data_IF_576389861969
#
_entry.id   IF_576389861969
#
_cell.length_a   1.000
_cell.length_b   1.000
_cell.length_c   1.000
_cell.angle_alpha   90.00
_cell.angle_beta   90.00
_cell.angle_gamma   90.00
#
_symmetry.space_group_name_H-M   'P 1'
#
loop_
_entity.id
_entity.type
_entity.pdbx_description
1 polymer ?
#
# COMPACT_ATOMS: atom_id res chain seq x y z
N UNK A 1 2.10 0.86 -13.58
CA UNK A 1 2.47 2.33 -14.85
C UNK A 1 3.92 2.73 -13.89
N UNK A 2 4.56 3.41 -14.85
CA UNK A 2 5.79 4.08 -14.72
C UNK A 2 5.64 5.82 -14.36
N UNK A 3 5.02 5.49 -12.91
CA UNK A 3 4.70 6.98 -12.21
C UNK A 3 5.53 7.43 -11.88
N UNK A 4 5.37 8.91 -11.36
CA UNK A 4 6.75 10.04 -11.22
C UNK A 4 7.17 9.75 -9.45
N UNK A 5 8.12 9.39 -9.34
CA UNK A 5 8.68 9.29 -8.45
C UNK A 5 9.57 10.73 -7.24
N UNK A 6 9.71 10.49 -6.17
CA UNK A 6 10.33 11.52 -5.10
C UNK A 6 11.87 10.91 -5.13
N UNK A 7 12.74 12.24 -4.82
CA UNK A 7 12.16 13.60 -4.46
C UNK A 7 11.52 14.50 -5.71
N UNK A 8 12.08 13.67 -6.86
CA UNK A 8 11.91 14.99 -7.52
C UNK A 8 10.30 15.81 -8.03
N UNK A 9 9.46 14.58 -7.74
CA UNK A 9 8.21 14.63 -7.95
C UNK A 9 7.16 14.34 -6.58
N UNK A 10 6.82 15.36 -5.97
CA UNK A 10 6.39 14.69 -4.79
C UNK A 10 4.69 15.04 -4.59
N UNK A 11 4.01 14.33 -3.85
CA UNK A 11 2.63 14.35 -3.57
C UNK A 11 2.07 15.49 -4.28
N UNK A 12 0.73 15.57 -5.48
CA UNK A 12 0.27 14.19 -5.63
C UNK A 12 0.30 13.67 -6.55
N UNK A 13 1.72 14.18 -7.39
CA UNK A 13 1.96 13.53 -8.43
C UNK A 13 1.95 12.27 -8.43
N UNK A 14 1.88 11.10 -7.94
CA UNK A 14 1.63 9.55 -7.88
C UNK A 14 0.78 9.38 -7.86
N UNK A 15 -0.44 10.29 -7.24
CA UNK A 15 -1.70 9.86 -7.35
C UNK A 15 -2.58 10.16 -9.07
N UNK A 16 -2.07 11.55 -9.12
CA UNK A 16 -2.50 11.78 -10.78
C UNK A 16 -2.04 10.55 -11.90
N UNK A 17 -0.64 10.48 -11.76
CA UNK A 17 -0.20 9.39 -12.58
C UNK A 17 -1.03 7.68 -11.96
N UNK A 18 -1.48 7.61 -10.83
CA UNK A 18 -2.28 6.27 -10.93
C UNK A 18 -3.80 6.30 -11.05
N UNK A 19 -4.42 7.45 -10.94
CA UNK A 19 -5.72 7.79 -11.34
C UNK A 19 -5.63 7.89 -13.39
N UNK A 20 -4.57 8.49 -13.25
CA UNK A 20 -4.64 8.89 -15.02
C UNK A 20 -4.00 7.07 -15.81
N UNK A 21 -3.61 6.56 -15.15
CA UNK A 21 -3.30 4.94 -15.27
C UNK A 21 -4.56 3.93 -15.50
N UNK A 22 -5.02 4.72 -14.87
CA UNK A 22 -6.72 3.08 -14.37
C UNK A 22 -7.60 4.36 -15.57
N UNK A 23 -7.64 5.47 -15.61
CA UNK A 23 -8.31 5.74 -16.40
C UNK A 23 -8.46 5.40 -18.10
N UNK A 24 -6.74 5.52 -18.47
CA UNK A 24 -6.45 5.02 -19.63
C UNK A 24 -6.57 3.65 -20.46
N UNK A 25 -6.39 2.37 -19.04
CA UNK A 25 -7.08 1.21 -19.62
C UNK A 25 -8.35 1.05 -20.07
N UNK A 26 -9.29 1.80 -19.13
CA UNK A 26 -10.77 1.88 -19.69
C UNK A 26 -11.03 2.79 -20.37
N UNK A 27 -10.50 4.12 -20.56
CA UNK A 27 -11.14 4.81 -21.37
C UNK A 27 -10.74 4.85 -22.80
N UNK A 28 -9.13 4.49 -23.35
CA UNK A 28 -8.42 4.53 -24.15
C UNK A 28 -7.96 2.68 -24.60
N UNK A 29 -8.09 1.97 -23.67
CA UNK A 29 -7.50 0.23 -24.47
C UNK A 29 -8.91 -0.17 -24.09
N UNK A 30 -10.11 0.41 -23.82
CA UNK A 30 -11.46 -0.23 -23.58
C UNK A 30 -11.40 -1.63 -22.93
N UNK A 31 -10.66 -1.42 -22.06
CA UNK A 31 -10.96 -2.66 -20.80
C UNK A 31 -12.28 -2.42 -19.91
N UNK A 32 -13.39 -3.44 -19.71
CA UNK A 32 -14.18 -3.32 -18.94
C UNK A 32 -13.44 -3.04 -17.42
N UNK A 33 -14.20 -2.45 -16.13
CA UNK A 33 -13.88 -1.79 -15.29
C UNK A 33 -13.25 -3.40 -14.03
N UNK A 34 -13.91 -4.08 -14.42
CA UNK A 34 -14.42 -5.93 -14.17
C UNK A 34 -13.14 -7.00 -14.42
N UNK A 35 -12.52 -6.28 -15.22
CA UNK A 35 -11.25 -6.66 -16.05
C UNK A 35 -9.97 -6.12 -15.84
N UNK A 36 -9.65 -5.38 -14.62
CA UNK A 36 -9.00 -4.55 -13.81
C UNK A 36 -8.83 -4.88 -12.39
N UNK A 37 -7.73 -5.52 -12.19
CA UNK A 37 -6.89 -5.15 -10.81
C UNK A 37 -6.35 -4.27 -10.49
N UNK A 38 -5.96 -3.77 -9.44
CA UNK A 38 -4.60 -3.03 -9.20
C UNK A 38 -3.84 -3.77 -7.74
N UNK A 39 -2.75 -4.05 -8.02
CA UNK A 39 -1.79 -4.59 -7.58
C UNK A 39 -0.70 -3.24 -6.79
N UNK A 40 0.10 -3.55 -5.45
CA UNK A 40 1.03 -2.69 -5.47
C UNK A 40 1.35 -3.59 -3.83
N UNK A 41 3.09 -2.94 -4.11
CA UNK A 41 4.00 -3.26 -2.87
C UNK A 41 4.76 -2.28 -2.04
N UNK A 42 4.93 -2.14 -0.88
CA UNK A 42 5.18 -0.64 0.22
C UNK A 42 4.56 0.05 -0.36
N UNK A 43 5.17 0.96 -0.78
CA UNK A 43 4.78 2.99 -1.30
C UNK A 43 3.74 2.57 -2.74
N UNK A 44 3.88 1.26 -3.73
CA UNK A 44 3.00 1.11 -4.24
C UNK A 44 1.32 0.60 -3.79
N UNK A 45 1.22 0.03 -2.88
CA UNK A 45 0.48 -0.70 -2.01
C UNK A 45 -0.39 0.79 -1.36
N UNK A 46 0.17 1.90 -1.09
CA UNK A 46 -0.13 3.02 -0.52
C UNK A 46 -0.45 3.98 -1.54
N UNK A 47 -0.04 3.65 -3.09
CA UNK A 47 -0.84 4.08 -4.48
C UNK A 47 -1.68 3.79 -5.01
N UNK A 48 -1.72 2.17 -5.01
CA UNK A 48 -3.07 1.49 -5.07
C UNK A 48 -4.41 1.92 -3.89
N UNK A 49 -3.86 2.11 -2.98
CA UNK A 49 -5.47 2.46 -1.88
C UNK A 49 -5.67 4.26 -2.28
N UNK A 50 -4.60 4.54 -2.57
CA UNK A 50 -5.25 6.72 -2.62
C UNK A 50 -5.68 6.41 -4.19
N UNK A 51 -5.54 5.69 -5.23
CA UNK A 51 -6.25 5.42 -6.46
C UNK A 51 -7.33 5.05 -6.23
N UNK A 52 -7.42 3.96 -5.71
CA UNK A 52 -8.97 3.39 -5.35
C UNK A 52 -9.93 4.87 -4.51
N UNK A 53 -9.87 5.09 -3.54
CA UNK A 53 -10.18 6.44 -2.86
C UNK A 53 -10.08 7.16 -3.88
N UNK A 54 -9.77 8.00 -4.88
CA UNK A 54 -10.04 9.01 -6.05
C UNK A 54 -10.81 8.56 -6.56
N UNK A 55 -10.43 7.30 -7.02
CA UNK A 55 -11.50 6.78 -8.42
C UNK A 55 -12.98 6.48 -7.62
N UNK A 56 -13.40 6.42 -6.44
CA UNK A 56 -14.52 6.34 -5.91
C UNK A 56 -15.12 7.57 -5.63
N UNK A 57 -14.51 8.54 -5.28
CA UNK A 57 -14.69 10.02 -4.42
C UNK A 57 -15.19 10.76 -5.93
N UNK A 58 -14.59 10.59 -7.14
CA UNK A 58 -14.65 11.03 -8.37
C UNK A 58 -15.84 10.05 -9.07
N UNK A 59 -16.61 9.24 -8.83
CA UNK A 59 -17.82 8.45 -9.12
C UNK A 59 -17.06 7.89 -10.16
N UNK A 60 -16.04 7.19 -10.61
CA UNK A 60 -15.76 6.53 -11.70
C UNK A 60 -15.74 5.01 -11.36
N UNK A 61 -16.21 3.96 -12.00
CA UNK A 61 -16.65 2.26 -12.23
C UNK A 61 -15.03 2.19 -11.33
N UNK A 62 -15.10 1.07 -10.23
CA UNK A 62 -13.95 0.90 -9.63
C UNK A 62 -12.88 -0.39 -10.44
N UNK A 63 -11.92 -0.85 -10.15
CA UNK A 63 -11.24 -2.40 -10.57
C UNK A 63 -12.13 -3.24 -10.17
N UNK A 64 -11.60 -4.48 -10.38
CA UNK A 64 -12.45 -5.95 -9.63
C UNK A 64 -12.03 -6.12 -8.56
N UNK A 65 -10.71 -5.68 -8.11
CA UNK A 65 -10.07 -6.44 -6.68
C UNK A 65 -8.46 -5.44 -6.76
N UNK A 66 -8.56 -5.13 -5.92
CA UNK A 66 -6.79 -4.76 -4.81
C UNK A 66 -5.99 -6.45 -4.40
N UNK A 67 -4.95 -6.11 -4.86
CA UNK A 67 -3.86 -6.79 -4.19
C UNK A 67 -2.94 -6.13 -3.45
N UNK A 68 -2.90 -5.91 -2.17
CA UNK A 68 -1.57 -5.33 -1.35
C UNK A 68 -0.69 -6.24 -0.55
N UNK A 69 1.12 -5.92 -1.27
CA UNK A 69 1.89 -6.50 -1.06
C UNK A 69 2.84 -5.80 0.31
N UNK A 70 2.66 -5.89 1.68
CA UNK A 70 3.30 -5.15 2.79
C UNK A 70 3.41 -3.49 2.24
N UNK A 71 2.02 -3.54 2.76
CA UNK A 71 1.03 -1.60 1.83
C UNK A 71 1.54 -0.88 3.11
N UNK A 72 2.41 0.22 2.83
CA UNK A 72 2.79 1.15 3.58
C UNK A 72 1.97 2.33 3.64
N UNK A 73 0.75 2.31 4.81
CA UNK A 73 -0.45 2.81 4.70
C UNK A 73 -0.34 4.31 6.09
N UNK A 74 0.65 3.82 6.57
CA UNK A 74 1.20 5.27 7.59
C UNK A 74 2.52 5.71 7.50
N UNK A 75 2.59 6.78 6.54
CA UNK A 75 3.67 7.84 6.09
C UNK A 75 4.25 8.64 7.78
N UNK A 76 3.61 8.48 8.87
CA UNK A 76 3.93 8.99 10.19
C UNK A 76 4.26 8.10 10.80
N UNK A 77 4.39 6.62 10.72
CA UNK A 77 5.20 5.63 10.96
C UNK A 77 4.59 5.75 12.68
N UNK A 78 3.41 5.56 12.71
CA UNK A 78 2.84 5.75 14.26
C UNK A 78 2.17 4.36 15.04
N UNK A 79 2.67 3.57 14.14
CA UNK A 79 2.25 1.93 14.35
C UNK A 79 3.14 1.19 15.38
N UNK A 80 2.32 0.52 16.06
CA UNK A 80 3.55 -0.12 17.21
C UNK A 80 4.79 -1.23 16.77
N UNK A 81 5.01 -1.42 15.04
CA UNK A 81 5.80 -2.35 14.80
C UNK A 81 6.78 -1.36 14.23
N UNK A 82 6.53 0.48 14.47
CA UNK A 82 8.29 0.79 13.86
C UNK A 82 9.05 1.33 15.57
N UNK A 83 9.36 0.31 15.67
CA UNK A 83 10.48 0.45 16.88
C UNK A 83 12.04 -0.67 15.97
N UNK A 84 13.00 -0.16 17.26
CA UNK A 84 14.54 -0.48 16.86
C UNK A 84 14.33 -1.77 16.62
N UNK A 85 13.50 -2.42 17.72
CA UNK A 85 13.67 -4.38 17.35
C UNK A 85 13.25 -4.83 16.54
N UNK A 86 11.79 -4.28 15.85
CA UNK A 86 11.60 -4.74 14.59
C UNK A 86 12.63 -4.59 14.02
N UNK A 87 12.98 -3.24 13.51
CA UNK A 87 14.16 -2.86 12.50
C UNK A 87 15.49 -3.36 12.66
N UNK A 88 15.59 -4.23 14.10
CA UNK A 88 16.70 -5.30 13.65
C UNK A 88 16.42 -6.30 13.21
N UNK A 89 15.41 -7.23 12.71
CA UNK A 89 14.78 -8.02 12.16
C UNK A 89 14.09 -7.83 10.79
N UNK A 90 13.96 -6.53 10.61
CA UNK A 90 13.46 -6.27 9.01
C UNK A 90 14.78 -5.89 8.64
N UNK A 91 15.18 -6.84 7.58
CA UNK A 91 16.27 -6.81 6.40
C UNK A 91 15.90 -5.68 5.32
N UNK A 92 14.93 -5.29 5.01
CA UNK A 92 14.82 -4.55 3.79
C UNK A 92 15.02 -2.85 4.20
N UNK A 93 13.71 -2.73 5.71
CA UNK A 93 13.41 -1.56 5.77
C UNK A 93 14.23 -1.13 6.63
N UNK A 94 14.60 -1.56 7.67
CA UNK A 94 15.55 -1.74 9.01
C UNK A 94 16.71 -0.66 8.90
N UNK A 95 17.33 -1.19 7.76
CA UNK A 95 18.63 0.08 7.99
C UNK A 95 18.29 1.60 7.37
N UNK A 96 16.89 1.82 6.30
CA UNK A 96 16.57 2.68 5.89
C UNK A 96 15.98 3.34 7.55
N UNK A 97 14.87 2.97 8.00
CA UNK A 97 14.65 3.66 9.16
C UNK A 97 15.23 3.95 10.41
N UNK A 98 16.43 3.28 10.58
CA UNK A 98 17.56 3.22 11.51
C UNK A 98 18.15 4.47 11.34
N UNK A 99 18.42 5.03 9.64
CA UNK A 99 19.51 5.93 9.14
C UNK A 99 18.43 6.76 9.50
N UNK A 100 16.80 7.00 9.16
CA UNK A 100 15.73 7.90 8.72
C UNK A 100 15.60 8.29 10.59
N UNK A 101 15.97 7.52 11.70
CA UNK A 101 15.79 8.34 13.26
C UNK A 101 16.61 8.66 13.86
N UNK A 102 17.99 8.25 12.97
CA UNK A 102 19.17 8.95 13.70
C UNK A 102 19.73 10.17 13.22
N UNK A 103 18.85 10.77 12.12
CA UNK A 103 19.15 11.88 11.27
C UNK A 103 17.62 12.42 12.32
N UNK A 104 16.85 12.34 12.58
CA UNK A 104 15.71 12.61 12.92
C UNK A 104 14.59 13.52 11.59
N UNK A 105 15.05 12.57 10.23
CA UNK A 105 13.92 12.66 9.38
C UNK A 105 12.79 11.98 9.37
N UNK A 106 11.60 12.62 8.73
CA UNK A 106 10.58 11.54 8.30
C UNK A 106 10.79 10.51 7.56
N UNK A 107 9.84 9.18 7.17
CA UNK A 107 9.73 8.38 6.50
C UNK A 107 8.95 8.59 5.57
N UNK A 108 8.89 10.14 5.18
CA UNK A 108 7.45 10.92 4.04
C UNK A 108 8.43 11.80 3.29
N UNK A 109 9.59 12.23 3.85
CA UNK A 109 10.10 13.44 3.61
C UNK A 109 10.76 12.95 1.82
N UNK A 110 10.54 11.87 1.30
CA UNK A 110 11.01 11.35 -0.42
C UNK A 110 9.50 11.48 -1.23
N UNK A 111 8.27 11.48 -0.12
CA UNK A 111 6.91 11.24 -0.72
C UNK A 111 6.24 12.70 -0.73
N UNK A 112 6.51 13.80 0.37
CA UNK A 112 5.41 14.63 0.55
C UNK A 112 6.42 15.77 1.21
N UNK A 113 6.21 16.77 1.53
CA UNK A 113 6.69 18.10 2.25
C UNK A 113 5.96 17.88 3.40
N UNK A 114 7.28 18.57 4.42
CA UNK A 114 6.41 18.48 6.24
C UNK A 114 5.32 19.37 5.98
N UNK A 115 5.35 20.47 5.73
CA UNK A 115 4.06 21.17 5.57
C UNK A 115 2.67 20.64 4.80
N UNK A 116 3.07 19.80 3.94
CA UNK A 116 1.79 18.87 3.89
C UNK A 116 1.43 17.65 3.80
N UNK A 117 2.07 17.06 4.98
CA UNK A 117 1.38 16.04 5.84
C UNK A 117 0.75 16.57 6.36
N UNK A 118 -0.80 15.78 6.69
CA UNK A 118 -2.27 15.96 7.17
C UNK A 118 -2.60 14.25 7.23
N UNK A 119 -2.10 14.05 8.80
CA UNK A 119 -2.67 12.62 9.61
C UNK A 119 -3.96 12.24 8.75
N UNK A 120 -4.58 12.87 8.80
CA UNK A 120 -6.28 12.97 8.86
C UNK A 120 -6.62 13.17 7.44
N UNK A 121 -5.53 13.87 6.38
CA UNK A 121 -5.79 13.49 5.22
C UNK A 121 -5.78 11.75 4.01
N UNK A 122 -6.71 11.44 3.61
CA UNK A 122 -7.19 9.99 3.38
C UNK A 122 -6.43 9.22 2.10
N UNK A 123 -5.19 10.60 1.89
CA UNK A 123 -5.07 10.52 0.59
C UNK A 123 -3.27 10.55 1.20
N UNK A 124 -2.92 10.65 2.45
CA UNK A 124 -1.60 11.00 2.97
C UNK A 124 -1.75 10.11 3.21
N UNK A 125 -2.53 9.29 4.26
CA UNK A 125 -2.71 8.34 5.51
C UNK A 125 -3.91 7.50 5.45
N UNK A 126 -3.90 6.81 3.93
CA UNK A 126 -5.23 5.38 3.62
C UNK A 126 -5.95 5.17 4.54
N UNK A 127 -5.27 4.89 5.76
CA UNK A 127 -6.27 4.40 7.00
C UNK A 127 -7.40 5.64 7.22
N UNK A 128 -7.25 6.55 7.12
CA UNK A 128 -7.80 7.81 7.55
C UNK A 128 -9.61 7.63 5.88
N UNK A 129 -9.31 6.71 5.05
CA UNK A 129 -10.32 6.63 3.96
C UNK A 129 -11.86 5.74 4.83
N UNK A 130 -12.61 5.56 3.98
CA UNK A 130 -13.62 5.16 3.58
C UNK A 130 -13.59 4.31 2.79
N UNK A 131 -13.84 2.45 3.28
CA UNK A 131 -13.83 1.40 2.04
C UNK A 131 -15.13 0.92 1.97
N UNK A 132 -16.06 1.26 2.34
CA UNK A 132 -17.51 0.92 2.51
C UNK A 132 -17.75 1.04 0.30
N UNK A 133 -18.38 0.15 0.04
CA UNK A 133 -18.36 -0.13 -1.61
C UNK A 133 -17.22 -0.29 -1.85
N UNK A 134 -16.33 -0.91 -1.87
CA UNK A 134 -14.98 -0.78 -2.43
C UNK A 134 -14.91 -2.20 -3.03
N UNK A 135 -13.99 -2.62 -4.15
CA UNK A 135 -13.87 -4.23 -4.59
C UNK A 135 -13.36 -4.96 -3.15
N UNK A 136 -13.08 -6.24 -3.30
CA UNK A 136 -12.64 -6.97 -2.65
C UNK A 136 -11.20 -6.13 -2.45
N UNK A 137 -10.45 -6.57 -1.24
CA UNK A 137 -8.76 -6.48 -1.28
C UNK A 137 -8.21 -7.33 -0.31
N UNK A 138 -7.22 -7.61 -1.03
CA UNK A 138 -6.27 -8.77 -0.31
C UNK A 138 -5.04 -7.77 0.16
N UNK A 139 -4.56 -8.44 1.33
CA UNK A 139 -3.37 -7.97 2.07
C UNK A 139 -2.46 -9.36 2.59
N UNK A 140 -1.10 -9.03 1.98
CA UNK A 140 -0.05 -9.98 2.52
C UNK A 140 0.59 -9.40 2.66
N UNK A 141 1.34 -9.81 4.00
CA UNK A 141 2.30 -8.76 5.09
C UNK A 141 3.50 -10.28 5.56
N UNK A 142 4.50 -9.95 5.88
CA UNK A 142 5.66 -11.04 6.82
C UNK A 142 5.41 -10.20 8.29
N UNK A 143 5.93 -11.23 8.95
CA UNK A 143 6.11 -11.12 10.50
C UNK A 143 7.03 -10.26 11.10
N UNK A 144 8.00 -10.00 10.10
CA UNK A 144 9.34 -9.45 10.33
C UNK A 144 9.75 -8.16 9.50
N UNK A 145 8.39 -7.32 9.64
CA UNK A 145 8.54 -6.02 9.03
C UNK A 145 8.17 -4.51 9.71
N UNK A 146 8.28 -3.80 9.35
CA UNK A 146 8.32 -2.90 10.04
C UNK A 146 6.56 -2.21 9.70
N UNK A 147 6.09 -2.44 8.63
CA UNK A 147 5.10 -2.46 8.27
C UNK A 147 3.99 -3.33 8.44
N UNK A 148 4.29 -4.21 9.71
CA UNK A 148 3.12 -5.07 9.79
C UNK A 148 1.94 -4.73 10.47
N UNK A 149 2.30 -3.77 11.42
CA UNK A 149 1.02 -2.54 12.14
C UNK A 149 0.05 -2.26 11.03
N UNK A 150 0.83 -1.21 9.75
CA UNK A 150 0.35 -0.98 8.88
C UNK A 150 -1.15 -1.69 8.24
N UNK A 151 -0.69 -3.34 8.55
CA UNK A 151 -1.58 -4.05 7.14
C UNK A 151 -2.00 -4.27 8.17
N UNK A 152 -2.34 -4.69 9.81
CA UNK A 152 -3.29 -4.97 10.57
C UNK A 152 -4.23 -3.70 10.81
N UNK A 153 -3.69 -2.61 10.99
CA UNK A 153 -4.52 -1.34 10.92
C UNK A 153 -5.74 -1.00 9.93
N UNK A 154 -5.18 -1.24 8.59
CA UNK A 154 -5.51 -1.42 7.40
C UNK A 154 -7.25 -2.93 7.45
N UNK A 155 -6.54 -3.88 7.33
CA UNK A 155 -7.55 -4.98 7.58
C UNK A 155 -8.34 -4.81 8.73
N UNK A 156 -8.00 -3.83 9.83
CA UNK A 156 -9.24 -3.64 10.84
C UNK A 156 -10.03 -2.06 10.37
N UNK A 157 -9.56 -1.18 9.68
CA UNK A 157 -10.28 -0.40 8.61
C UNK A 157 -11.50 -0.91 7.66
N UNK A 158 -11.02 -1.95 6.83
CA UNK A 158 -11.73 -2.57 6.11
C UNK A 158 -13.05 -3.48 6.91
N UNK A 159 -12.87 -4.63 7.81
CA UNK A 159 -13.53 -4.95 8.58
C UNK A 159 -14.65 -3.99 9.14
N UNK A 160 -14.50 -2.56 9.78
CA UNK A 160 -15.28 -1.74 10.03
C UNK A 160 -16.51 -1.28 9.50
N UNK A 161 -15.40 -0.95 8.02
CA UNK A 161 -16.06 -0.69 6.47
C UNK A 161 -17.06 -1.41 5.96
N UNK A 162 -16.99 -2.67 6.76
CA UNK A 162 -17.79 -4.32 6.15
C UNK A 162 -17.39 -4.55 4.54
N UNK A 163 -16.14 -3.65 4.13
CA UNK A 163 -15.39 -4.49 2.92
C UNK A 163 -14.68 -5.75 2.88
N UNK A 164 -15.13 -6.45 1.76
CA UNK A 164 -14.77 -8.22 1.14
C UNK A 164 -13.27 -7.53 1.71
N UNK A 165 -12.67 -8.54 2.27
CA UNK A 165 -11.00 -8.93 2.33
C UNK A 165 -10.41 -10.07 2.66
N UNK A 166 -9.61 -10.15 2.05
CA UNK A 166 -8.77 -11.02 2.66
C UNK A 166 -7.45 -10.61 2.80
N UNK A 167 -6.44 -11.12 4.53
CA UNK A 167 -5.42 -10.81 5.25
C UNK A 167 -4.89 -12.09 5.26
N UNK A 168 -3.28 -12.04 4.99
CA UNK A 168 -2.04 -13.45 5.34
C UNK A 168 -1.20 -12.85 6.04
N UNK A 169 -0.84 -12.64 7.17
CA UNK A 169 0.47 -12.88 8.10
C UNK A 169 1.43 -14.14 7.87
N UNK A 170 2.46 -13.65 7.18
CA UNK A 170 3.41 -14.82 6.48
C UNK A 170 4.63 -14.99 8.08
N UNK A 171 4.36 -15.99 8.49
CA UNK A 171 5.26 -16.08 9.69
C UNK A 171 7.36 -16.07 9.07
N UNK A 172 7.80 -15.45 9.74
CA UNK A 172 8.96 -14.79 9.50
C UNK A 172 9.79 -14.39 8.17
N UNK A 173 8.60 -13.94 7.31
CA UNK A 173 9.06 -13.40 6.16
C UNK A 173 9.03 -11.72 5.76
N UNK A 174 9.98 -11.58 5.65
CA UNK A 174 10.24 -10.11 5.85
C UNK A 174 9.22 -8.92 4.63
N UNK A 175 9.69 -7.93 4.74
CA UNK A 175 9.05 -6.90 4.16
C UNK A 175 9.10 -7.21 2.66
N UNK A 176 8.12 -7.51 1.28
CA UNK A 176 8.09 -7.66 0.42
C UNK A 176 9.05 -9.03 0.00
N UNK A 177 8.60 -10.09 0.49
CA UNK A 177 9.17 -11.13 1.12
C UNK A 177 8.88 -12.15 -0.96
N UNK A 178 7.73 -11.52 -1.47
CA UNK A 178 7.41 -11.49 -2.75
C UNK A 178 8.17 -11.80 -4.01
N UNK A 179 9.72 -10.95 -3.27
CA UNK A 179 10.57 -10.46 -4.38
C UNK A 179 11.42 -12.06 -4.98
N UNK A 180 11.67 -12.57 -3.84
CA UNK A 180 12.40 -14.06 -3.86
C UNK A 180 11.41 -15.02 -4.51
N UNK A 181 11.42 -15.63 -5.67
CA UNK A 181 10.54 -16.30 -6.31
C UNK A 181 11.10 -17.96 -6.01
N UNK A 182 11.87 -17.50 -5.44
CA UNK A 182 12.52 -19.01 -4.67
C UNK A 182 12.24 -20.10 -3.50
N UNK A 183 11.34 -19.07 -2.92
CA UNK A 183 10.86 -19.23 -1.66
C UNK A 183 9.73 -19.95 -1.62
N UNK A 184 9.06 -21.12 -0.99
CA UNK A 184 7.46 -21.22 -1.71
C UNK A 184 6.57 -20.76 -0.99
N UNK A 185 7.11 -19.95 0.08
CA UNK A 185 5.83 -18.68 0.63
C UNK A 185 5.74 -17.59 -0.53
N UNK A 186 6.79 -17.58 -1.25
CA UNK A 186 6.37 -16.21 -2.37
C UNK A 186 5.60 -17.30 -2.95
N UNK A 187 5.49 -18.36 -3.56
CA UNK A 187 4.94 -19.62 -4.54
C UNK A 187 3.72 -19.54 -4.30
N UNK A 188 3.25 -19.85 -2.82
CA UNK A 188 2.00 -19.40 -2.28
C UNK A 188 1.17 -18.74 -2.65
N UNK A 189 1.63 -17.45 -1.79
CA UNK A 189 1.17 -15.90 -2.14
C UNK A 189 1.08 -15.95 -3.22
N UNK A 190 1.46 -15.83 -4.94
CA UNK A 190 1.31 -16.14 -5.60
C UNK A 190 0.19 -16.59 -6.12
N UNK A 191 -0.26 -17.78 -5.85
CA UNK A 191 -1.22 -18.44 -5.76
C UNK A 191 -2.49 -18.08 -5.53
N UNK A 192 -2.69 -17.85 -4.21
CA UNK A 192 -3.42 -16.86 -3.83
C UNK A 192 -4.00 -15.86 -4.44
N UNK A 193 -2.70 -14.61 -4.82
CA UNK A 193 -3.39 -13.78 -5.32
C UNK A 193 -4.09 -14.10 -6.93
N UNK A 194 -3.38 -15.49 -7.43
CA UNK A 194 -4.33 -15.52 -8.71
C UNK A 194 -5.41 -16.22 -8.47
N UNK A 195 -5.68 -16.67 -7.12
CA UNK A 195 -7.68 -17.50 -7.07
C UNK A 195 -8.21 -15.89 -6.61
N UNK A 196 -8.08 -15.16 -6.26
CA UNK A 196 -8.49 -13.76 -5.62
C UNK A 196 -8.90 -13.05 -6.66
#
# INVERSE_FOLDING_TARGET
>A
PDYRLGPEYKFPAQLEDGVKSYKFLIDNLGYAPEQVAISGDSAGGHLALITLLKLKEDGVQLPSALALLSPWTDPGASGDTYTYEMADRDIMLGPLFKKIWKNGDQPYDYYLNQEDYDENDKYVVPLMGNYENCPPIMIQVGTEELLLSDSQRLRDVLKKDNCEHEYYEWKEMYHVFHVDVRMPETIEAFNQIGNF
#
